data_IF_363466822333
#
_entry.id   IF_363466822333
#
_cell.length_a   1.000
_cell.length_b   1.000
_cell.length_c   1.000
_cell.angle_alpha   90.00
_cell.angle_beta   90.00
_cell.angle_gamma   90.00
#
_symmetry.space_group_name_H-M   'P 1'
#
loop_
_entity.id
_entity.type
_entity.pdbx_description
1 polymer ?
#
# COMPACT_ATOMS: atom_id res chain seq x y z
N UNK A 1 -24.95 50.41 -21.26
CA UNK A 1 -25.58 49.76 -19.86
C UNK A 1 -26.62 48.38 -20.74
N UNK A 2 -25.54 47.13 -20.06
CA UNK A 2 -24.47 46.82 -19.15
C UNK A 2 -25.47 45.70 -18.17
N UNK A 3 -25.29 44.87 -18.15
CA UNK A 3 -25.37 43.77 -17.43
C UNK A 3 -25.64 42.36 -17.67
N UNK A 4 -24.60 41.35 -17.18
CA UNK A 4 -23.85 40.28 -17.12
C UNK A 4 -24.52 39.17 -15.73
N UNK A 5 -24.16 38.29 -15.63
CA UNK A 5 -24.25 37.28 -14.10
C UNK A 5 -25.60 36.61 -14.07
N UNK A 6 -25.93 35.47 -13.43
CA UNK A 6 -25.32 34.25 -13.56
C UNK A 6 -25.41 32.87 -13.76
N UNK A 7 -25.05 31.97 -14.42
CA UNK A 7 -25.03 30.53 -13.94
C UNK A 7 -25.06 30.04 -12.60
N UNK A 8 -25.69 29.90 -11.70
CA UNK A 8 -26.01 28.89 -10.38
C UNK A 8 -25.00 27.48 -11.30
N UNK A 9 -23.46 27.19 -10.78
CA UNK A 9 -22.88 26.12 -10.73
C UNK A 9 -23.65 24.94 -9.88
N UNK A 10 -23.61 23.43 -10.78
CA UNK A 10 -23.82 22.49 -10.01
C UNK A 10 -22.80 21.62 -9.28
N UNK A 11 -23.31 22.26 -7.96
CA UNK A 11 -21.92 22.03 -7.51
C UNK A 11 -22.48 20.96 -6.24
N UNK A 12 -23.18 20.19 -6.31
CA UNK A 12 -24.16 19.98 -5.24
C UNK A 12 -24.68 18.88 -5.47
N UNK A 13 -24.35 17.85 -6.78
CA UNK A 13 -24.63 16.53 -7.26
C UNK A 13 -23.38 15.19 -7.06
N UNK A 14 -21.70 16.36 -7.17
CA UNK A 14 -20.69 15.77 -6.83
C UNK A 14 -20.43 15.36 -5.72
N UNK A 15 -20.91 15.73 -4.71
CA UNK A 15 -20.65 15.12 -3.26
C UNK A 15 -21.00 14.07 -2.81
N UNK A 16 -22.53 13.44 -3.34
CA UNK A 16 -23.39 12.78 -2.74
C UNK A 16 -22.89 11.17 -3.48
N UNK A 17 -22.13 11.42 -4.01
CA UNK A 17 -21.77 9.86 -4.60
C UNK A 17 -20.46 9.25 -3.96
N UNK A 18 -20.12 9.80 -3.21
CA UNK A 18 -18.76 9.38 -2.28
C UNK A 18 -19.35 9.06 -1.07
N UNK A 19 -20.44 7.89 -0.72
CA UNK A 19 -20.30 7.48 0.24
C UNK A 19 -21.77 6.30 0.18
N UNK A 20 -21.64 5.25 -1.14
CA UNK A 20 -21.74 4.05 -0.80
C UNK A 20 -21.02 3.38 -0.50
N UNK A 21 -21.03 2.89 0.81
CA UNK A 21 -20.01 1.83 1.65
C UNK A 21 -20.16 0.73 0.92
N UNK A 22 -18.85 0.09 -0.20
CA UNK A 22 -19.25 -1.17 -1.07
C UNK A 22 -19.21 -2.21 0.16
N UNK A 23 -20.47 -2.74 0.05
CA UNK A 23 -20.52 -3.99 0.85
C UNK A 23 -19.53 -4.84 1.16
N UNK A 24 -19.04 -5.03 1.72
CA UNK A 24 -17.83 -6.02 2.50
C UNK A 24 -17.55 -7.78 1.30
N UNK A 25 -17.22 -7.17 0.45
CA UNK A 25 -16.66 -8.64 -0.43
C UNK A 25 -15.97 -9.78 -0.05
N UNK A 26 -16.24 -10.72 0.42
CA UNK A 26 -15.29 -11.60 0.85
C UNK A 26 -14.41 -11.87 -0.73
N UNK A 27 -13.05 -11.78 -0.29
CA UNK A 27 -11.91 -12.39 -1.94
C UNK A 27 -12.19 -14.10 -1.96
N UNK A 28 -11.62 -14.47 -3.26
CA UNK A 28 -11.30 -15.69 -3.41
C UNK A 28 -10.50 -16.24 -2.93
N UNK A 29 -10.76 -17.78 -2.44
CA UNK A 29 -9.42 -18.11 -1.64
C UNK A 29 -8.10 -18.06 -2.09
N UNK A 30 -7.73 -17.98 -3.52
CA UNK A 30 -6.78 -17.29 -3.97
C UNK A 30 -7.02 -16.44 -5.06
N UNK A 31 -6.07 -15.06 -4.93
CA UNK A 31 -6.37 -13.86 -6.26
C UNK A 31 -5.15 -13.58 -6.90
N UNK A 32 -5.09 -12.67 -8.54
CA UNK A 32 -3.45 -11.83 -8.41
C UNK A 32 -3.54 -10.71 -8.56
N UNK A 33 -2.99 -9.94 -7.94
CA UNK A 33 -2.49 -8.78 -7.61
C UNK A 33 -1.72 -8.09 -9.01
N UNK A 34 -2.15 -7.46 -9.80
CA UNK A 34 -1.17 -7.14 -10.72
C UNK A 34 -1.09 -5.62 -10.15
N UNK A 35 0.39 -5.08 -10.76
CA UNK A 35 0.84 -3.97 -10.30
C UNK A 35 1.66 -3.26 -11.46
N UNK A 36 0.81 -2.19 -12.19
CA UNK A 36 1.84 -1.21 -12.80
C UNK A 36 2.34 -0.07 -11.93
N UNK A 37 3.80 -0.14 -12.36
CA UNK A 37 4.67 0.96 -11.72
C UNK A 37 5.36 1.69 -12.77
N UNK A 38 5.87 2.79 -11.74
CA UNK A 38 6.90 3.49 -12.78
C UNK A 38 8.15 2.82 -13.27
N UNK A 39 8.75 1.72 -12.72
CA UNK A 39 9.56 0.62 -13.14
C UNK A 39 9.61 -0.49 -13.64
N UNK A 40 7.95 -1.04 -14.14
CA UNK A 40 7.87 -2.03 -15.08
C UNK A 40 6.57 -2.48 -13.54
N UNK A 41 6.44 -3.81 -14.23
CA UNK A 41 5.23 -4.60 -14.42
C UNK A 41 5.44 -6.03 -13.13
N UNK A 42 4.40 -5.87 -12.06
CA UNK A 42 4.50 -7.10 -11.09
C UNK A 42 3.81 -7.78 -10.92
N UNK A 43 3.73 -8.85 -10.20
CA UNK A 43 2.17 -9.53 -9.82
C UNK A 43 2.42 -10.62 -8.72
N UNK A 44 1.81 -9.95 -7.57
CA UNK A 44 1.62 -10.49 -6.37
C UNK A 44 0.28 -12.10 -6.25
N UNK A 45 0.79 -12.76 -6.18
CA UNK A 45 -0.33 -14.41 -5.77
C UNK A 45 -0.39 -14.05 -4.49
N UNK A 46 -1.74 -13.92 -4.07
CA UNK A 46 -2.30 -14.00 -2.45
C UNK A 46 -3.09 -15.53 -2.16
N UNK A 47 -3.03 -15.62 -0.93
CA UNK A 47 -3.69 -16.86 -0.54
C UNK A 47 -3.68 -16.36 0.97
N UNK A 48 -5.11 -16.88 0.30
CA UNK A 48 -6.07 -16.17 1.87
C UNK A 48 -5.83 -17.22 2.96
N UNK A 49 -5.67 -18.45 2.60
CA UNK A 49 -5.32 -19.76 3.85
C UNK A 49 -4.56 -19.27 4.63
N UNK A 50 -2.98 -17.97 4.02
CA UNK A 50 -2.18 -18.32 4.66
C UNK A 50 -1.96 -17.30 5.79
N UNK A 51 -3.03 -16.07 5.60
CA UNK A 51 -3.48 -15.07 6.23
C UNK A 51 -3.97 -14.40 6.26
N UNK A 52 -5.53 -14.70 6.49
CA UNK A 52 -7.42 -14.48 5.77
C UNK A 52 -7.70 -12.77 6.61
N UNK A 53 -7.32 -12.39 7.27
CA UNK A 53 -6.97 -11.20 7.80
C UNK A 53 -6.49 -10.43 6.87
N UNK A 54 -4.80 -10.23 6.96
CA UNK A 54 -4.60 -9.23 5.57
C UNK A 54 -4.86 -10.06 4.22
N UNK A 55 -5.18 -10.95 3.70
CA UNK A 55 -5.69 -11.16 1.87
C UNK A 55 -6.83 -10.59 2.43
N UNK A 56 -7.77 -10.49 3.28
CA UNK A 56 -9.03 -9.50 2.95
C UNK A 56 -9.06 -8.07 2.74
N UNK A 57 -7.95 -7.61 3.99
CA UNK A 57 -7.80 -5.81 3.89
C UNK A 57 -7.04 -5.77 2.46
N UNK A 58 -6.06 -6.57 2.39
CA UNK A 58 -5.13 -6.16 0.58
C UNK A 58 -6.49 -5.59 -0.15
N UNK A 59 -7.24 -7.31 -0.53
CA UNK A 59 -8.36 -6.85 -1.57
C UNK A 59 -9.53 -5.99 -1.34
N UNK A 60 -9.60 -5.56 -0.45
CA UNK A 60 -10.55 -4.22 -0.17
C UNK A 60 -9.44 -2.99 -0.61
N UNK A 61 -8.38 -2.83 -0.21
CA UNK A 61 -7.52 -1.56 -0.16
C UNK A 61 -7.52 -1.74 -2.25
N UNK A 62 -7.13 -2.96 -2.58
CA UNK A 62 -7.24 -2.96 -3.96
C UNK A 62 -8.30 -2.45 -4.37
N UNK A 63 -9.57 -3.01 -4.28
CA UNK A 63 -10.86 -2.47 -4.93
C UNK A 63 -11.41 -1.55 -4.80
N UNK A 64 -11.13 -0.69 -3.72
CA UNK A 64 -10.74 0.81 -3.73
C UNK A 64 -9.72 1.84 -3.95
N UNK A 65 -8.84 1.27 -4.67
CA UNK A 65 -7.76 1.86 -5.54
C UNK A 65 -6.98 2.23 -4.58
N UNK A 66 -6.85 2.26 -3.51
CA UNK A 66 -6.55 2.62 -2.19
C UNK A 66 -4.99 2.97 -2.72
N UNK A 67 -4.18 1.83 -3.00
CA UNK A 67 -2.54 1.78 -3.92
C UNK A 67 -2.39 2.94 -4.92
N UNK A 68 -3.78 2.90 -5.48
CA UNK A 68 -3.18 4.04 -7.02
C UNK A 68 -2.83 5.36 -6.46
N UNK A 69 -1.29 5.21 -7.54
CA UNK A 69 -0.35 6.83 -6.91
C UNK A 69 0.60 6.52 -5.18
N UNK A 70 0.67 5.17 -4.84
CA UNK A 70 1.07 5.21 -3.92
C UNK A 70 2.67 4.83 -3.84
N UNK A 71 3.40 5.81 -3.23
CA UNK A 71 5.22 5.61 -3.66
C UNK A 71 5.48 4.34 -2.71
N UNK A 72 6.33 3.98 -2.93
CA UNK A 72 7.39 2.49 -2.83
C UNK A 72 8.37 3.86 -1.30
N UNK A 73 7.75 4.45 -0.40
CA UNK A 73 8.62 5.21 0.57
C UNK A 73 9.64 4.52 1.05
N UNK A 74 9.54 3.07 1.12
CA UNK A 74 10.80 2.88 1.93
C UNK A 74 11.34 1.20 1.46
N UNK A 75 12.44 1.45 0.50
CA UNK A 75 13.42 0.26 -0.21
C UNK A 75 14.85 0.09 0.47
N UNK A 76 14.86 -0.38 1.05
CA UNK A 76 16.12 -1.03 2.01
C UNK A 76 16.86 -2.16 1.17
N UNK A 77 17.42 -1.93 0.31
CA UNK A 77 18.61 -3.02 -0.44
C UNK A 77 18.85 -4.77 0.79
N UNK A 78 18.62 -5.54 0.45
CA UNK A 78 18.59 -6.75 1.22
C UNK A 78 17.83 -6.93 2.39
N UNK A 79 16.85 -5.83 1.88
CA UNK A 79 15.48 -6.20 3.27
C UNK A 79 14.30 -6.16 3.13
N UNK A 80 13.52 -5.27 2.51
CA UNK A 80 12.28 -5.16 1.88
C UNK A 80 12.34 -3.79 1.42
N UNK A 81 10.59 -4.07 0.48
CA UNK A 81 10.40 -2.78 -0.44
C UNK A 81 9.00 -2.59 0.36
N UNK A 82 8.58 -1.27 1.11
CA UNK A 82 7.47 -1.28 1.68
C UNK A 82 6.45 0.00 1.17
N UNK A 83 5.41 -0.03 1.30
CA UNK A 83 3.94 0.83 0.87
C UNK A 83 3.04 0.91 1.49
N UNK A 84 2.11 1.89 0.81
CA UNK A 84 0.21 1.59 1.48
C UNK A 84 0.44 2.31 1.99
N UNK A 85 1.13 3.92 2.02
CA UNK A 85 0.19 5.25 2.13
C UNK A 85 -0.58 5.61 1.10
N UNK A 86 -1.58 6.24 1.71
CA UNK A 86 -2.67 6.86 0.11
C UNK A 86 -1.88 8.32 -0.18
N UNK A 87 -1.67 8.47 -1.43
CA UNK A 87 -1.62 9.93 -1.93
C UNK A 87 -2.02 10.87 -1.52
N UNK A 88 -3.34 10.89 -1.05
CA UNK A 88 -4.14 11.93 -0.33
C UNK A 88 -4.38 11.67 0.84
N UNK A 89 -3.70 12.31 1.96
CA UNK A 89 -3.74 12.60 3.50
C UNK A 89 -5.56 12.24 3.85
N UNK A 90 -6.29 12.78 3.33
CA UNK A 90 -7.58 12.84 3.86
C UNK A 90 -8.23 11.31 3.63
N UNK A 91 -7.97 10.23 2.56
CA UNK A 91 -7.94 8.82 2.30
C UNK A 91 -7.46 8.48 3.56
N UNK A 92 -6.17 8.45 4.07
CA UNK A 92 -4.95 7.86 4.68
C UNK A 92 -6.06 7.90 5.94
N UNK A 93 -6.44 9.00 6.28
CA UNK A 93 -7.10 9.58 8.04
C UNK A 93 -8.29 8.76 7.90
N UNK A 94 -8.96 8.63 6.93
CA UNK A 94 -9.82 7.20 6.89
C UNK A 94 -9.82 5.87 7.36
N UNK A 95 -9.02 5.49 7.21
CA UNK A 95 -8.23 4.28 7.39
C UNK A 95 -7.04 3.86 8.21
N UNK A 96 -6.95 4.89 9.02
CA UNK A 96 -5.41 5.05 9.85
C UNK A 96 -6.19 4.47 10.86
N UNK A 97 -7.60 4.43 11.14
CA UNK A 97 -8.30 3.38 12.93
C UNK A 97 -8.74 2.39 12.17
N UNK A 98 -8.70 1.99 10.79
CA UNK A 98 -9.03 0.94 10.81
C UNK A 98 -8.75 -0.33 11.01
N UNK A 99 -7.75 -0.78 12.09
CA UNK A 99 -6.97 -1.88 12.34
C UNK A 99 -7.37 -3.22 12.12
N UNK A 100 -6.83 -4.09 11.37
CA UNK A 100 -6.95 -5.68 11.80
C UNK A 100 -6.16 -6.07 12.68
N UNK A 101 -6.69 -7.48 12.84
CA UNK A 101 -5.98 -8.45 14.34
C UNK A 101 -5.14 -8.92 13.51
N UNK A 102 -4.34 -9.69 14.08
CA UNK A 102 -2.87 -9.93 13.09
C UNK A 102 -3.27 -11.63 13.44
N UNK A 103 -3.36 -12.39 11.84
CA UNK A 103 -2.95 -13.28 11.52
C UNK A 103 -1.96 -14.37 12.23
N UNK A 104 -2.09 -15.68 12.42
CA UNK A 104 -0.57 -16.14 12.89
C UNK A 104 0.22 -16.53 11.80
N UNK A 105 1.22 -16.28 12.24
CA UNK A 105 2.35 -16.60 10.83
C UNK A 105 1.92 -18.31 10.45
N UNK A 106 1.56 -18.48 9.21
CA UNK A 106 1.33 -19.88 8.55
C UNK A 106 2.80 -20.24 7.51
N UNK A 107 3.42 -19.01 7.10
CA UNK A 107 4.28 -18.63 6.43
C UNK A 107 5.77 -18.15 6.76
N UNK A 108 7.06 -18.31 6.51
CA UNK A 108 8.29 -17.95 6.86
C UNK A 108 8.48 -16.54 5.91
N UNK A 109 9.11 -15.68 6.54
CA UNK A 109 8.93 -14.28 5.51
C UNK A 109 10.10 -14.42 4.50
N UNK A 110 10.07 -14.93 3.44
CA UNK A 110 11.58 -15.76 2.62
C UNK A 110 11.48 -14.53 1.36
N UNK A 111 12.59 -14.32 0.34
CA UNK A 111 12.36 -13.42 -0.33
C UNK A 111 11.00 -13.83 -1.37
N UNK A 112 10.55 -12.24 -1.78
CA UNK A 112 9.47 -12.34 -2.53
C UNK A 112 7.91 -12.30 -1.68
N UNK A 113 7.72 -12.97 -0.52
CA UNK A 113 7.03 -13.45 0.28
C UNK A 113 6.19 -11.54 0.74
N UNK A 114 4.94 -11.77 1.25
CA UNK A 114 4.18 -10.23 1.50
C UNK A 114 3.66 -10.00 2.65
N UNK A 115 4.03 -9.41 3.10
CA UNK A 115 3.38 -9.26 4.75
C UNK A 115 2.71 -7.49 4.95
N UNK A 116 1.75 -7.35 5.61
CA UNK A 116 1.35 -5.86 6.06
C UNK A 116 2.53 -5.88 7.40
N UNK A 117 3.15 -4.27 7.41
CA UNK A 117 3.91 -3.79 8.20
C UNK A 117 2.83 -3.17 9.23
N UNK A 118 3.62 -2.73 11.09
CA UNK A 118 2.86 -3.14 11.74
C UNK A 118 3.70 -2.15 13.09
N UNK A 119 3.16 -1.12 13.88
CA UNK A 119 3.85 -0.31 14.65
C UNK A 119 3.59 -1.11 16.42
N UNK A 120 3.22 -2.32 16.13
CA UNK A 120 2.87 -3.16 17.05
C UNK A 120 1.82 -4.43 17.19
N UNK A 121 1.76 -5.41 18.03
CA UNK A 121 0.26 -6.08 18.23
C UNK A 121 -0.90 -5.40 17.62
N UNK A 122 -1.54 -6.12 16.87
CA UNK A 122 -3.02 -5.80 16.35
C UNK A 122 -3.03 -4.48 15.84
N UNK A 123 -2.07 -3.77 15.18
CA UNK A 123 -1.82 -2.22 14.39
C UNK A 123 -2.12 -2.02 13.28
N UNK A 124 -1.93 -3.36 12.35
CA UNK A 124 -1.94 -3.53 10.97
C UNK A 124 -3.19 -2.08 10.28
N UNK A 125 -2.52 -1.77 9.21
CA UNK A 125 -4.04 -0.91 8.76
C UNK A 125 -4.04 -1.32 7.30
N UNK A 126 -3.08 -0.94 6.21
CA UNK A 126 -2.91 -0.76 4.90
C UNK A 126 -1.66 -0.49 4.63
N UNK A 127 -0.51 -0.47 5.09
CA UNK A 127 1.17 -0.67 4.45
C UNK A 127 1.40 -1.83 4.56
N UNK A 128 2.08 -2.50 3.81
CA UNK A 128 2.36 -3.65 3.48
C UNK A 128 4.23 -3.78 2.79
N UNK A 129 4.66 -4.78 3.20
CA UNK A 129 6.29 -4.74 2.27
C UNK A 129 6.44 -6.24 1.81
N UNK A 130 7.20 -5.98 0.69
CA UNK A 130 8.25 -7.26 0.03
C UNK A 130 9.17 -7.69 0.54
N UNK A 131 9.40 -8.37 1.09
CA UNK A 131 10.91 -9.40 1.26
C UNK A 131 11.63 -9.11 0.22
N UNK A 132 12.88 -8.70 0.29
CA UNK A 132 14.16 -8.74 -0.71
C UNK A 132 15.22 -9.82 -0.83
N UNK A 133 14.95 -10.61 0.55
CA UNK A 133 15.78 -11.58 1.13
C UNK A 133 14.66 -12.38 2.01
N UNK A 134 15.74 -13.37 2.15
CA UNK A 134 14.94 -14.15 3.36
C UNK A 134 15.20 -13.69 4.87
N UNK A 135 14.20 -13.03 5.54
CA UNK A 135 14.17 -12.00 6.64
C UNK A 135 13.21 -13.01 7.93
N UNK A 136 14.27 -14.27 8.12
CA UNK A 136 12.81 -15.00 9.29
C UNK A 136 13.20 -14.50 10.57
N UNK A 137 13.93 -13.11 10.91
CA UNK A 137 13.97 -12.32 12.01
C UNK A 137 12.41 -12.24 12.19
N UNK A 138 11.79 -11.80 10.91
CA UNK A 138 10.13 -11.27 11.12
C UNK A 138 9.18 -11.91 11.64
N UNK A 139 9.20 -13.56 11.14
CA UNK A 139 8.68 -14.71 11.67
C UNK A 139 8.53 -14.61 13.27
N UNK A 140 9.66 -14.20 14.07
CA UNK A 140 9.29 -13.96 15.49
C UNK A 140 8.44 -12.33 15.56
N UNK A 141 8.58 -11.23 15.30
CA UNK A 141 7.45 -10.24 15.34
C UNK A 141 6.02 -10.54 14.45
N UNK A 142 5.74 -11.80 14.42
CA UNK A 142 4.63 -12.28 13.85
C UNK A 142 4.18 -11.59 12.69
N UNK A 143 5.26 -11.14 11.56
CA UNK A 143 4.81 -10.57 10.36
C UNK A 143 4.00 -11.89 9.45
N UNK A 144 3.19 -12.15 9.46
CA UNK A 144 1.94 -12.99 8.91
C UNK A 144 2.08 -12.95 7.03
N UNK A 145 3.27 -13.64 5.92
CA UNK A 145 2.59 -13.28 4.78
C UNK A 145 1.49 -13.80 4.39
N UNK A 146 0.92 -13.25 3.58
CA UNK A 146 -0.49 -13.40 2.87
C UNK A 146 -0.41 -13.91 1.22
N UNK A 147 1.24 -13.44 0.77
CA UNK A 147 0.70 -13.62 -0.46
C UNK A 147 2.88 -13.47 -0.81
N UNK A 148 2.76 -13.93 -2.55
CA UNK A 148 4.25 -13.90 -2.63
C UNK A 148 4.10 -13.21 -4.09
N UNK A 149 5.61 -12.38 -4.38
CA UNK A 149 5.59 -12.25 -5.85
C UNK A 149 5.44 -13.40 -7.35
N UNK A 150 5.02 -13.53 -7.86
CA UNK A 150 5.04 -14.56 -8.67
C UNK A 150 5.67 -14.15 -10.51
N UNK A 151 5.87 -12.83 -10.21
CA UNK A 151 6.01 -12.28 -11.79
C UNK A 151 6.81 -10.70 -11.48
N UNK A 152 7.88 -10.42 -12.14
CA UNK A 152 8.40 -9.60 -12.17
C UNK A 152 9.10 -8.63 -10.49
N UNK A 153 9.90 -10.09 -9.95
CA UNK A 153 10.38 -9.74 -8.63
C UNK A 153 11.80 -8.94 -9.18
N UNK A 154 12.35 -8.83 -10.28
CA UNK A 154 13.71 -8.07 -10.58
C UNK A 154 13.16 -6.47 -10.92
N UNK A 155 11.33 -6.47 -11.42
CA UNK A 155 11.18 -4.79 -11.00
C UNK A 155 11.09 -4.42 -9.69
N UNK A 156 10.39 -5.55 -9.17
CA UNK A 156 10.61 -4.91 -7.18
C UNK A 156 12.06 -4.90 -6.85
N UNK A 157 12.79 -5.37 -7.38
CA UNK A 157 14.50 -5.54 -6.59
C UNK A 157 15.21 -4.19 -7.34
N UNK A 158 14.67 -3.59 -8.96
CA UNK A 158 14.94 -2.49 -9.03
C UNK A 158 14.81 -1.43 -8.86
N UNK A 159 13.34 -0.91 -7.68
CA UNK A 159 12.94 -0.37 -7.13
C UNK A 159 14.19 0.88 -6.85
N UNK A 160 13.67 2.29 -6.95
CA UNK A 160 14.90 3.28 -6.51
C UNK A 160 14.95 3.22 -4.78
N UNK A 161 16.67 3.09 -4.35
CA UNK A 161 16.41 2.76 -3.27
C UNK A 161 17.36 3.58 -2.52
N UNK A 162 17.88 4.53 -3.28
CA UNK A 162 18.89 5.60 -2.36
C UNK A 162 18.73 6.36 -1.52
N UNK A 163 17.41 6.20 -1.15
CA UNK A 163 16.84 7.48 0.02
C UNK A 163 16.77 6.20 1.15
N UNK A 164 16.72 5.15 0.91
CA UNK A 164 16.70 3.73 1.88
C UNK A 164 15.62 3.91 2.92
N UNK A 165 16.38 3.66 4.34
CA UNK A 165 15.68 3.74 5.38
C UNK A 165 14.76 4.85 5.88
N UNK A 166 14.03 4.80 6.55
CA UNK A 166 12.93 5.48 7.09
C UNK A 166 13.67 6.36 8.45
N UNK A 167 13.01 7.51 8.88
CA UNK A 167 13.72 8.13 10.04
C UNK A 167 12.88 7.15 11.52
N UNK A 168 14.08 7.54 12.68
CA UNK A 168 15.19 7.66 13.00
C UNK A 168 16.55 7.16 11.99
N UNK A 169 16.29 6.08 11.67
CA UNK A 169 17.36 5.17 11.51
C UNK A 169 17.72 5.40 9.89
N UNK A 170 17.18 6.47 9.23
CA UNK A 170 17.95 6.67 7.40
C UNK A 170 17.47 7.55 7.44
N UNK A 171 17.68 8.60 6.25
CA UNK A 171 17.03 10.09 5.50
C UNK A 171 15.70 9.77 4.47
N UNK A 172 15.36 8.41 4.56
CA UNK A 172 14.20 8.08 3.98
C UNK A 172 12.83 8.93 4.28
N UNK A 173 11.75 8.88 3.44
CA UNK A 173 10.74 9.78 3.93
C UNK A 173 10.04 9.45 5.21
N UNK A 174 9.71 10.27 5.72
CA UNK A 174 8.59 9.94 6.97
C UNK A 174 7.81 9.87 6.81
N UNK A 175 7.37 8.72 7.26
CA UNK A 175 5.74 8.26 7.52
C UNK A 175 4.81 9.05 8.09
N UNK A 176 5.10 9.60 9.11
CA UNK A 176 4.03 10.53 9.48
C UNK A 176 3.77 11.99 8.77
N UNK A 177 5.07 12.26 8.10
CA UNK A 177 4.76 13.52 6.87
C UNK A 177 3.89 12.82 5.70
N UNK A 178 4.33 11.80 5.12
CA UNK A 178 3.64 10.62 4.11
C UNK A 178 2.02 10.99 4.73
N UNK A 179 1.37 10.22 6.25
CA UNK A 179 0.15 10.33 6.17
C UNK A 179 -0.76 12.07 6.08
N UNK A 180 0.54 12.83 6.60
CA UNK A 180 -0.53 14.07 6.75
C UNK A 180 -0.34 15.13 5.52
N UNK A 181 0.73 15.15 4.92
CA UNK A 181 0.61 15.57 3.38
C UNK A 181 0.80 15.19 2.27
N UNK A 182 0.69 13.82 2.35
CA UNK A 182 0.67 12.51 1.07
C UNK A 182 1.31 13.10 -0.47
N UNK A 183 1.31 12.61 -1.28
CA UNK A 183 2.48 12.75 -2.70
C UNK A 183 2.73 14.14 -2.41
N UNK A 184 2.39 15.06 -1.94
CA UNK A 184 2.93 16.53 -2.28
C UNK A 184 3.95 16.54 -1.51
N UNK A 185 4.25 15.92 -0.37
CA UNK A 185 5.68 15.74 0.42
C UNK A 185 6.62 15.06 -0.11
N UNK A 186 6.04 13.75 -0.83
CA UNK A 186 7.00 12.92 -1.77
C UNK A 186 7.35 13.57 -3.05
N UNK A 187 6.98 14.06 -3.37
CA UNK A 187 7.38 14.63 -4.71
C UNK A 187 8.17 15.75 -4.99
N UNK A 188 8.08 16.92 -3.43
CA UNK A 188 8.87 17.81 -3.34
C UNK A 188 10.52 17.67 -2.83
N UNK A 189 10.38 16.61 -1.79
CA UNK A 189 11.39 16.18 -1.11
C UNK A 189 12.41 14.87 -1.79
N UNK A 190 11.27 13.81 -1.85
CA UNK A 190 11.62 12.35 -2.40
C UNK A 190 11.29 12.09 -4.47
N UNK A 191 11.39 13.43 -5.13
CA UNK A 191 11.09 13.33 -6.15
C UNK A 191 11.31 11.52 -7.29
N UNK A 192 12.67 10.89 -6.79
CA UNK A 192 13.28 9.72 -7.35
C UNK A 192 12.12 8.28 -7.23
N UNK A 193 11.34 8.73 -5.92
CA UNK A 193 10.82 7.19 -5.59
C UNK A 193 9.53 6.73 -6.43
N UNK A 194 9.71 5.66 -6.90
CA UNK A 194 8.84 4.77 -7.61
C UNK A 194 7.46 4.56 -7.21
N UNK A 195 6.92 4.47 -8.37
CA UNK A 195 5.36 4.45 -7.72
C UNK A 195 4.19 3.36 -8.61
N UNK A 196 3.21 3.51 -7.51
CA UNK A 196 2.49 2.45 -8.48
C UNK A 196 1.41 3.16 -9.30
N UNK A 197 1.46 3.05 -10.24
CA UNK A 197 0.72 3.98 -11.41
C UNK A 197 -1.21 2.91 -10.76
N UNK A 198 -1.31 1.78 -10.98
CA UNK A 198 -2.37 1.38 -10.46
C UNK A 198 -2.33 -0.51 -10.02
N UNK A 199 -3.29 -0.74 -9.45
CA UNK A 199 -3.55 -2.13 -8.80
C UNK A 199 -4.97 -2.64 -9.79
N UNK A 200 -4.50 -3.57 -10.15
CA UNK A 200 -6.14 -4.67 -10.19
C UNK A 200 -5.86 -6.12 -9.59
N UNK A 201 -7.22 -6.71 -9.35
CA UNK A 201 -7.57 -8.13 -9.20
C UNK A 201 -7.47 -8.67 -10.32
N UNK A 202 -7.14 -10.07 -10.43
CA UNK A 202 -7.48 -10.63 -11.98
C UNK A 202 -7.72 -12.29 -11.05
#
# INVERSE_FOLDING_TARGET
>A
MGLALTGCSDSTRDKAEATKAKTPVKPPDQYKAAFETSKGNFVIEVHREWAPRGADRFYELIRDGFYNESRFHRVVRNFVVQWGINKDPAVSRLWSNLRILDDPPKQSNRKGTVAFAAAGPASRTTQVFINLRDNKQLDKNLFAPFGEVVSGMDVVESLYNSYGEMPPRGNGPDPSLIETRGNEYLETKFPRLDYIKRVSVN
#
